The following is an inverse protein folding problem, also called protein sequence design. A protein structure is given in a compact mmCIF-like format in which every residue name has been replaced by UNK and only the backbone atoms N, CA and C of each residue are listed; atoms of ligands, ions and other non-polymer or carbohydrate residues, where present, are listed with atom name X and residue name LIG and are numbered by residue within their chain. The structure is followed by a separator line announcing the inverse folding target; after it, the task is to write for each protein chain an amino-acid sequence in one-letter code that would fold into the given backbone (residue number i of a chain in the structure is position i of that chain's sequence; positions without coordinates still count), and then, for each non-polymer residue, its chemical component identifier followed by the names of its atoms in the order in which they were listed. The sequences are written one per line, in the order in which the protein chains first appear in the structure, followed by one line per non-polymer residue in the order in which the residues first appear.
data_IF_959776176173
#
_entry.id   IF_959776176173
#
_cell.length_a   1.000
_cell.length_b   1.000
_cell.length_c   1.000
_cell.angle_alpha   90.00
_cell.angle_beta   90.00
_cell.angle_gamma   90.00
#
_symmetry.space_group_name_H-M   'P 1'
#
loop_
_entity.id
_entity.type
_entity.pdbx_description
1 polymer ?
#
# COMPACT_ATOMS: atom_id res chain seq x y z
N UNK A 1 -15.59 -29.83 4.05
CA UNK A 1 -15.98 -29.36 2.67
C UNK A 1 -16.27 -28.18 2.98
N UNK A 2 -17.67 -27.32 3.51
CA UNK A 2 -17.69 -25.80 3.19
C UNK A 2 -16.72 -25.29 3.96
N UNK A 3 -16.35 -25.15 5.00
CA UNK A 3 -15.19 -24.49 6.18
C UNK A 3 -13.82 -24.55 5.23
N UNK A 4 -13.44 -25.66 4.18
CA UNK A 4 -12.13 -25.74 3.55
C UNK A 4 -12.27 -24.77 1.97
N UNK A 5 -13.48 -24.82 1.39
CA UNK A 5 -14.01 -23.73 0.66
C UNK A 5 -14.12 -22.58 0.50
N UNK A 6 -14.52 -22.06 1.74
CA UNK A 6 -14.59 -20.75 2.18
C UNK A 6 -12.67 -20.00 2.63
N UNK A 7 -12.55 -21.32 3.25
CA UNK A 7 -10.82 -20.86 3.63
C UNK A 7 -9.92 -20.54 2.05
N UNK A 8 -10.32 -21.53 1.72
CA UNK A 8 -9.34 -21.48 -0.28
C UNK A 8 -10.02 -19.92 -0.84
N UNK A 9 -11.36 -19.75 -0.61
CA UNK A 9 -11.76 -18.30 -1.35
C UNK A 9 -11.02 -17.35 -0.65
N UNK A 10 -10.86 -17.15 0.62
CA UNK A 10 -10.34 -15.88 1.71
C UNK A 10 -8.99 -15.79 0.83
N UNK A 11 -7.70 -17.31 0.74
CA UNK A 11 -6.30 -17.12 0.69
C UNK A 11 -6.25 -16.68 -1.08
N UNK A 12 -7.22 -17.30 -1.63
CA UNK A 12 -7.11 -16.56 -3.09
C UNK A 12 -7.71 -14.81 -3.41
N UNK A 13 -8.33 -14.62 -2.51
CA UNK A 13 -8.21 -13.16 -2.37
C UNK A 13 -7.42 -12.05 -2.09
N UNK A 14 -6.44 -12.87 -0.57
CA UNK A 14 -5.46 -12.52 -0.05
C UNK A 14 -4.27 -12.56 -1.43
N UNK A 15 -3.73 -13.35 -2.28
CA UNK A 15 -3.02 -13.78 -3.30
C UNK A 15 -3.31 -12.89 -4.66
N UNK A 16 -4.23 -12.64 -4.64
CA UNK A 16 -4.87 -11.49 -5.73
C UNK A 16 -4.56 -10.28 -4.96
N UNK A 17 -4.83 -9.64 -3.88
CA UNK A 17 -4.64 -8.72 -3.42
C UNK A 17 -2.66 -8.21 -3.60
N UNK A 18 -2.30 -9.36 -3.12
CA UNK A 18 -0.88 -9.08 -3.14
C UNK A 18 0.01 -8.74 -4.36
N UNK A 19 -0.81 -9.26 -5.60
CA UNK A 19 -0.88 -9.45 -6.74
C UNK A 19 -1.27 -7.78 -7.24
N UNK A 20 -2.21 -7.33 -6.97
CA UNK A 20 -2.84 -6.23 -7.18
C UNK A 20 -1.72 -4.84 -6.49
N UNK A 21 -1.18 -5.58 -5.28
CA UNK A 21 -0.20 -4.28 -4.36
C UNK A 21 1.20 -4.51 -5.14
N UNK A 22 1.80 -5.38 -5.56
CA UNK A 22 2.84 -5.79 -6.84
C UNK A 22 3.26 -5.22 -7.36
N UNK A 23 2.15 -5.41 -8.69
CA UNK A 23 1.45 -4.83 -9.72
C UNK A 23 1.83 -2.79 -9.77
N UNK A 24 0.87 -2.13 -8.61
CA UNK A 24 1.17 -0.94 -8.16
C UNK A 24 2.40 -0.56 -7.83
N UNK A 25 3.26 -1.61 -6.69
CA UNK A 25 5.16 -1.25 -6.66
C UNK A 25 5.76 -1.06 -7.54
N UNK A 26 5.70 -1.99 -8.64
CA UNK A 26 6.45 -2.10 -9.59
C UNK A 26 6.52 -0.79 -10.55
N UNK A 27 5.12 -0.71 -10.88
CA UNK A 27 4.55 1.15 -11.39
C UNK A 27 5.40 2.07 -10.48
N UNK A 28 5.06 1.67 -8.99
CA UNK A 28 5.34 3.24 -8.62
C UNK A 28 6.91 3.37 -8.49
N UNK A 29 7.49 2.29 -8.46
CA UNK A 29 9.36 2.19 -8.56
C UNK A 29 9.88 2.95 -10.09
N UNK A 30 8.83 2.47 -10.80
CA UNK A 30 9.09 3.12 -12.66
C UNK A 30 9.04 4.55 -12.18
N UNK A 31 7.60 5.31 -11.61
CA UNK A 31 7.45 6.60 -12.06
C UNK A 31 8.49 7.05 -10.83
N UNK A 32 8.73 6.62 -10.10
CA UNK A 32 9.57 7.45 -8.92
C UNK A 32 10.96 7.56 -9.53
N UNK A 33 11.77 6.54 -10.50
CA UNK A 33 12.65 6.75 -11.45
C UNK A 33 12.78 7.66 -12.10
N UNK A 34 11.35 8.30 -12.50
CA UNK A 34 11.51 9.60 -13.48
C UNK A 34 11.32 11.01 -13.16
N UNK A 35 10.26 11.05 -11.55
CA UNK A 35 10.25 12.28 -10.91
C UNK A 35 11.52 12.66 -9.74
N UNK A 36 12.47 11.23 -9.36
CA UNK A 36 13.61 11.59 -8.51
C UNK A 36 14.79 12.81 -9.02
N UNK A 37 14.41 13.11 -10.47
CA UNK A 37 15.31 13.82 -11.18
C UNK A 37 15.20 15.50 -10.69
N UNK A 38 14.08 15.70 -10.20
CA UNK A 38 13.38 17.12 -10.10
C UNK A 38 12.92 17.32 -8.37
N UNK A 39 12.87 16.08 -7.79
CA UNK A 39 13.01 15.98 -6.49
C UNK A 39 13.70 16.82 -5.21
N UNK A 40 13.74 17.39 -4.40
CA UNK A 40 12.09 17.85 -3.79
C UNK A 40 12.07 18.78 -4.96
N UNK A 41 10.53 18.82 -4.92
CA UNK A 41 9.96 20.53 -5.47
C UNK A 41 10.42 21.56 -4.68
N UNK A 42 10.33 22.85 -5.33
CA UNK A 42 10.34 23.95 -4.90
C UNK A 42 9.39 24.73 -5.84
N UNK A 43 9.15 26.19 -5.76
CA UNK A 43 7.99 26.74 -6.69
C UNK A 43 8.51 26.66 -7.38
N UNK A 44 9.76 27.16 -8.19
CA UNK A 44 10.77 27.24 -8.87
C UNK A 44 11.14 26.06 -9.69
N UNK A 45 11.01 25.26 -9.20
CA UNK A 45 11.06 23.54 -9.82
C UNK A 45 9.97 23.52 -10.49
N UNK A 46 8.84 23.99 -9.32
CA UNK A 46 7.51 23.07 -10.15
C UNK A 46 7.09 24.03 -11.45
N UNK A 47 7.25 25.45 -11.55
CA UNK A 47 7.04 26.10 -12.37
C UNK A 47 7.87 25.80 -14.04
N UNK A 48 9.06 24.87 -13.58
CA UNK A 48 9.67 24.70 -15.11
C UNK A 48 9.35 23.35 -15.43
N UNK A 49 8.39 22.52 -14.42
CA UNK A 49 8.00 21.36 -15.03
C UNK A 49 6.97 21.70 -16.56
N UNK A 50 7.39 20.26 -17.22
CA UNK A 50 6.48 20.41 -18.42
C UNK A 50 5.39 19.52 -18.39
N UNK A 51 4.69 19.61 -19.47
CA UNK A 51 3.56 18.63 -19.41
C UNK A 51 3.76 17.12 -19.49
N UNK A 52 4.99 16.81 -19.80
CA UNK A 52 4.81 15.52 -19.51
C UNK A 52 5.82 14.66 -17.85
N UNK A 53 6.39 15.63 -17.30
CA UNK A 53 6.41 15.50 -16.10
C UNK A 53 5.72 15.56 -15.29
N UNK A 54 4.45 16.66 -15.60
CA UNK A 54 2.86 16.49 -14.46
C UNK A 54 2.49 15.47 -14.54
N UNK A 55 2.51 14.37 -15.89
CA UNK A 55 1.99 13.11 -15.84
C UNK A 55 2.28 12.09 -15.11
N UNK A 56 3.66 12.46 -14.97
CA UNK A 56 4.37 11.36 -13.81
C UNK A 56 3.88 11.82 -12.20
N UNK A 57 3.87 13.14 -11.82
CA UNK A 57 3.19 13.59 -11.06
C UNK A 57 2.25 13.01 -10.24
N UNK A 58 1.28 13.09 -11.09
CA UNK A 58 -0.62 12.35 -11.63
C UNK A 58 -0.25 10.90 -10.98
N UNK A 59 0.44 10.46 -11.99
CA UNK A 59 1.24 9.02 -11.93
C UNK A 59 1.27 8.54 -10.74
N UNK A 60 1.98 9.25 -9.76
CA UNK A 60 2.51 9.20 -8.66
C UNK A 60 1.60 9.13 -7.53
N UNK A 61 0.95 10.31 -7.79
CA UNK A 61 -0.42 10.30 -6.29
C UNK A 61 -0.98 9.29 -6.68
N UNK A 62 -1.71 9.06 -7.78
CA UNK A 62 -2.88 8.01 -8.12
C UNK A 62 -2.21 6.89 -7.70
N UNK A 63 -0.82 6.38 -8.00
CA UNK A 63 -0.17 5.05 -7.51
C UNK A 63 -0.25 5.15 -6.14
N UNK A 64 0.56 5.87 -5.34
CA UNK A 64 0.55 6.25 -3.63
C UNK A 64 -0.43 6.24 -2.97
N UNK A 65 -1.67 6.45 -3.39
CA UNK A 65 -2.95 6.53 -2.88
C UNK A 65 -3.32 5.03 -3.05
N UNK A 66 -3.80 4.87 -4.18
CA UNK A 66 -3.87 3.27 -4.87
C UNK A 66 -3.29 1.97 -4.13
N UNK A 67 -1.93 2.34 -3.77
CA UNK A 67 -1.41 1.32 -2.70
C UNK A 67 -1.85 1.52 -1.60
N UNK A 68 -1.67 2.69 -0.88
CA UNK A 68 -2.38 2.71 0.51
C UNK A 68 -3.98 1.97 0.46
N UNK A 69 -4.83 2.43 -0.11
CA UNK A 69 -6.36 1.92 -0.31
C UNK A 69 -6.52 0.53 -0.37
N UNK A 70 -5.39 -0.23 -1.23
CA UNK A 70 -5.76 -1.94 -1.38
C UNK A 70 -5.07 -2.81 -0.02
N UNK A 71 -3.96 -1.68 0.60
CA UNK A 71 -3.67 -2.49 2.09
C UNK A 71 -4.16 -2.57 2.64
N UNK A 72 -4.80 -0.74 2.99
CA UNK A 72 -6.05 -0.48 4.23
C UNK A 72 -6.97 -1.24 4.12
N UNK A 73 -7.91 -1.21 3.29
CA UNK A 73 -8.99 -1.84 2.89
C UNK A 73 -8.91 -3.01 2.74
N UNK A 74 -8.38 -3.84 2.03
CA UNK A 74 -8.36 -4.91 1.79
C UNK A 74 -7.56 -5.86 2.82
N UNK A 75 -5.96 -5.90 2.32
CA UNK A 75 -4.91 -6.92 2.68
C UNK A 75 -4.97 -6.68 4.12
N UNK A 76 -4.92 -5.83 4.94
CA UNK A 76 -5.35 -5.75 6.22
C UNK A 76 -5.91 -6.74 7.06
N UNK A 77 -7.03 -6.47 7.06
CA UNK A 77 -8.18 -7.25 7.16
C UNK A 77 -8.07 -8.98 6.52
N UNK A 78 -7.76 -9.06 5.17
CA UNK A 78 -7.83 -10.47 4.75
C UNK A 78 -6.47 -10.76 5.41
N UNK A 79 -5.88 -10.60 5.75
CA UNK A 79 -4.85 -11.31 6.48
C UNK A 79 -4.99 -11.63 8.24
N UNK A 80 -5.31 -10.53 8.76
CA UNK A 80 -6.22 -11.18 10.14
C UNK A 80 -7.00 -12.07 10.09
N UNK A 81 -7.97 -12.09 8.39
CA UNK A 81 -9.10 -13.12 8.67
C UNK A 81 -8.76 -14.51 8.53
N UNK A 82 -7.43 -14.61 8.09
CA UNK A 82 -6.40 -15.72 7.64
C UNK A 82 -5.33 -16.12 8.72
N UNK A 83 -5.68 -15.50 9.26
CA UNK A 83 -4.57 -15.74 10.79
C UNK A 83 -5.41 -16.61 11.83
N UNK A 84 -6.97 -16.63 11.88
CA UNK A 84 -7.55 -17.89 12.69
C UNK A 84 -7.35 -17.16 14.05
N UNK A 85 -6.71 -16.25 15.06
CA UNK A 85 -6.53 -15.74 16.16
C UNK A 85 -7.61 -14.67 16.54
N UNK A 86 -8.59 -14.70 15.79
CA UNK A 86 -9.50 -13.40 15.82
C UNK A 86 -10.77 -13.87 16.39
N UNK A 87 -10.69 -13.68 17.76
CA UNK A 87 -12.49 -13.56 18.39
C UNK A 87 -13.22 -12.81 17.95
N UNK A 88 -12.90 -11.77 16.71
CA UNK A 88 -14.13 -10.76 15.91
C UNK A 88 -13.30 -10.86 14.68
N UNK A 89 -14.73 -10.94 13.71
CA UNK A 89 -14.16 -11.18 12.20
C UNK A 89 -13.56 -9.67 12.38
N UNK A 90 -12.31 -9.74 11.18
CA UNK A 90 -12.19 -8.33 11.17
C UNK A 90 -12.78 -7.44 10.07
N UNK A 91 -13.10 -7.80 9.45
CA UNK A 91 -14.55 -6.63 8.57
C UNK A 91 -15.67 -6.10 9.18
N UNK A 92 -15.58 -6.14 10.18
CA UNK A 92 -16.54 -5.55 11.80
C UNK A 92 -15.57 -4.89 12.66
N UNK A 93 -14.52 -4.71 12.69
CA UNK A 93 -13.51 -3.54 13.36
C UNK A 93 -13.50 -2.39 13.01
N UNK A 94 -13.43 -1.52 13.68
CA UNK A 94 -12.86 0.10 13.49
C UNK A 94 -11.48 -0.27 12.69
N UNK A 95 -11.08 0.62 11.73
CA UNK A 95 -10.07 0.43 11.28
C UNK A 95 -8.65 0.62 12.10
N UNK A 96 -8.87 1.55 12.74
CA UNK A 96 -8.06 1.77 14.17
C UNK A 96 -7.34 0.50 15.03
N UNK A 97 -8.72 -0.55 15.23
CA UNK A 97 -8.60 -1.57 16.05
C UNK A 97 -8.19 -2.88 15.26
N UNK A 98 -7.81 -2.58 13.79
CA UNK A 98 -7.57 -3.36 12.76
C UNK A 98 -5.65 -2.99 12.66
N UNK A 99 -5.57 -2.01 13.05
CA UNK A 99 -4.05 -1.26 13.11
C UNK A 99 -3.57 -1.94 14.33
N UNK A 100 -3.81 -1.61 15.30
CA UNK A 100 -3.62 -1.96 16.39
C UNK A 100 -3.60 -3.73 16.78
N UNK A 101 -4.44 -4.09 15.91
CA UNK A 101 -4.10 -5.74 15.85
C UNK A 101 -3.17 -6.09 15.14
N UNK A 102 -3.01 -5.68 13.70
CA UNK A 102 -1.30 -5.99 13.39
C UNK A 102 -0.22 -5.61 13.91
N UNK A 103 -0.05 -4.46 14.42
CA UNK A 103 1.29 -4.05 15.55
C UNK A 103 1.61 -5.31 16.44
N UNK A 104 -0.10 -4.85 17.65
CA UNK A 104 0.40 -6.41 18.31
C UNK A 104 0.81 -7.84 17.89
N UNK A 105 0.50 -8.06 16.57
CA UNK A 105 0.88 -9.40 16.13
C UNK A 105 2.48 -9.26 15.69
N UNK A 106 3.29 -8.32 15.61
CA UNK A 106 4.10 -7.35 14.60
C UNK A 106 4.12 -7.63 13.03
N UNK A 107 2.84 -7.70 12.77
CA UNK A 107 2.74 -7.53 10.97
C UNK A 107 3.00 -6.38 10.68
N UNK A 108 3.04 -5.23 11.39
CA UNK A 108 3.23 -3.40 10.87
C UNK A 108 3.78 -3.43 12.12
N UNK A 109 5.01 -2.36 12.59
CA UNK A 109 5.97 -1.81 13.29
C UNK A 109 5.46 -0.84 14.25
N UNK A 110 4.30 -0.01 13.80
CA UNK A 110 3.74 1.04 14.36
C UNK A 110 2.17 1.46 13.83
N UNK A 111 1.22 1.02 14.47
CA UNK A 111 0.12 2.07 14.27
C UNK A 111 0.16 3.23 13.68
N UNK A 112 1.18 4.06 14.34
CA UNK A 112 1.19 5.84 14.02
C UNK A 112 1.67 6.00 12.24
N UNK A 113 2.33 5.39 12.56
CA UNK A 113 3.42 5.66 10.91
C UNK A 113 2.21 5.35 9.71
N UNK A 114 1.05 4.09 9.96
CA UNK A 114 0.54 4.37 9.07
C UNK A 114 -0.49 4.96 8.81
N UNK A 115 -0.95 6.12 10.28
CA UNK A 115 -1.62 7.31 10.12
C UNK A 115 -0.79 8.52 9.96
N UNK A 116 0.35 8.56 9.74
CA UNK A 116 0.79 9.54 9.26
C UNK A 116 0.58 9.37 7.73
N UNK A 117 1.06 8.19 7.21
CA UNK A 117 1.17 8.19 5.86
C UNK A 117 -0.20 8.43 5.42
N UNK A 118 -1.60 7.87 6.17
CA UNK A 118 -3.01 8.31 5.73
C UNK A 118 -3.06 9.54 5.63
N UNK A 119 -2.39 10.61 6.33
CA UNK A 119 -2.54 12.08 6.35
C UNK A 119 -1.77 12.36 5.40
N UNK A 120 -1.14 12.04 4.54
CA UNK A 120 -0.03 12.33 3.52
C UNK A 120 -1.13 12.02 2.00
N UNK A 121 -1.91 10.90 2.56
CA UNK A 121 -2.62 10.20 1.15
C UNK A 121 -3.86 11.30 1.01
N UNK A 122 -4.65 11.47 2.23
CA UNK A 122 -5.70 12.68 2.66
C UNK A 122 -5.37 14.01 2.37
N UNK A 123 -3.84 14.42 2.01
CA UNK A 123 -3.30 15.53 1.59
C UNK A 123 -3.61 15.37 -0.06
N UNK A 124 -3.46 14.29 -0.57
CA UNK A 124 -3.28 14.58 -1.77
C UNK A 124 -4.79 14.64 -2.66
N UNK A 125 -5.77 14.00 -2.00
CA UNK A 125 -7.33 14.08 -2.48
C UNK A 125 -8.08 15.59 -2.10
N UNK A 126 -7.61 16.76 -1.27
CA UNK A 126 -7.84 17.99 -1.03
C UNK A 126 -7.17 18.27 -2.55
N UNK A 127 -8.86 18.99 -2.89
CA UNK A 127 -8.27 19.95 -4.17
C UNK A 127 -7.92 21.40 -3.41
N UNK A 128 -6.48 21.86 -3.62
CA UNK A 128 -5.69 22.64 -3.36
C UNK A 128 -5.73 23.50 -4.94
N UNK A 129 -6.50 24.14 -5.58
CA UNK A 129 -6.90 24.67 -6.83
C UNK A 129 -5.60 26.29 -6.48
N UNK A 130 -5.90 26.76 -5.65
CA UNK A 130 -4.99 27.96 -4.75
C UNK A 130 -4.17 28.07 -3.90
N UNK A 131 -3.38 26.92 -3.68
CA UNK A 131 -2.15 26.71 -2.93
C UNK A 131 -1.08 25.75 -3.37
N UNK A 132 -0.28 26.19 -4.32
CA UNK A 132 0.41 25.79 -4.89
C UNK A 132 1.75 25.40 -3.42
N UNK A 133 2.05 25.95 -2.28
CA UNK A 133 2.77 25.55 -1.70
C UNK A 133 2.09 24.58 -0.79
N UNK A 134 1.04 24.24 -0.56
CA UNK A 134 0.75 22.86 0.51
C UNK A 134 0.55 21.34 -1.15
N UNK A 135 0.61 21.87 -2.40
CA UNK A 135 0.31 20.95 -3.39
C UNK A 135 2.47 20.54 -3.14
N UNK A 136 2.83 21.21 -3.26
CA UNK A 136 4.36 20.93 -3.13
C UNK A 136 5.17 20.17 -1.97
N UNK A 137 4.20 20.72 -0.63
CA UNK A 137 4.57 20.36 0.43
C UNK A 137 4.09 18.82 0.60
N UNK A 138 3.13 18.60 -0.29
CA UNK A 138 2.05 17.27 0.13
C UNK A 138 2.82 16.23 -0.78
N UNK A 139 3.27 16.79 -1.99
CA UNK A 139 4.10 16.08 -3.19
C UNK A 139 5.40 15.47 -2.92
N UNK A 140 6.26 16.40 -1.88
CA UNK A 140 7.51 15.89 -1.10
C UNK A 140 7.38 14.73 -0.03
N UNK A 141 6.30 15.25 0.89
CA UNK A 141 6.10 14.58 1.84
C UNK A 141 6.05 12.77 1.73
N UNK A 142 5.14 12.89 0.40
CA UNK A 142 4.85 11.42 -0.31
C UNK A 142 5.97 11.15 -0.76
N UNK A 143 6.43 11.98 -1.51
CA UNK A 143 7.93 11.20 -1.87
C UNK A 143 8.96 11.01 -0.95
N UNK A 144 9.17 11.65 -0.28
CA UNK A 144 10.04 11.53 1.00
C UNK A 144 9.55 9.89 1.95
N UNK A 145 8.10 9.69 1.92
CA UNK A 145 7.90 8.63 2.35
C UNK A 145 7.58 7.37 1.90
N UNK A 146 7.97 7.26 0.49
CA UNK A 146 7.65 6.08 -0.18
C UNK A 146 8.17 4.87 0.33
N UNK A 147 9.36 4.93 0.67
CA UNK A 147 10.17 3.52 1.42
C UNK A 147 9.65 2.97 2.69
N UNK A 148 9.09 4.35 3.55
CA UNK A 148 8.34 3.21 4.22
C UNK A 148 6.97 2.52 4.19
N UNK A 149 6.36 3.20 2.75
CA UNK A 149 5.25 2.13 2.49
C UNK A 149 5.21 0.93 1.88
N UNK A 150 6.95 1.17 0.85
CA UNK A 150 7.10 -0.31 0.91
C UNK A 150 8.24 -1.41 1.61
N UNK A 151 8.41 -0.54 3.17
CA UNK A 151 9.29 -1.26 4.28
C UNK A 151 8.10 -1.91 4.74
N UNK A 152 6.65 -1.52 4.95
CA UNK A 152 5.61 -2.00 5.57
C UNK A 152 4.83 -3.21 5.08
N UNK A 153 4.32 -2.68 3.49
CA UNK A 153 4.44 -3.82 2.42
C UNK A 153 5.28 -5.28 2.50
N UNK A 154 6.32 -4.95 2.23
CA UNK A 154 7.53 -6.00 2.64
C UNK A 154 7.68 -6.85 3.97
N UNK A 155 7.08 -5.87 4.88
CA UNK A 155 7.38 -6.18 6.37
C UNK A 155 5.84 -7.48 6.34
N UNK A 156 4.55 -7.07 5.87
CA UNK A 156 3.50 -7.40 5.81
C UNK A 156 3.60 -9.06 4.68
N UNK A 157 4.06 -8.62 3.66
CA UNK A 157 4.27 -9.69 2.73
C UNK A 157 5.55 -11.30 3.40
N UNK A 158 6.25 -10.60 3.92
CA UNK A 158 7.15 -11.79 5.02
C UNK A 158 6.38 -12.56 6.02
N UNK A 159 5.75 -11.39 6.78
CA UNK A 159 4.82 -12.57 7.90
C UNK A 159 4.19 -13.34 7.41
N UNK A 160 3.60 -12.96 6.16
CA UNK A 160 2.02 -13.48 5.44
C UNK A 160 2.52 -15.17 4.74
N UNK A 161 4.14 -14.78 4.45
CA UNK A 161 4.38 -16.01 3.15
C UNK A 161 5.32 -16.86 4.66
N UNK A 162 5.26 -16.61 5.85
CA UNK A 162 5.95 -17.47 7.06
C UNK A 162 4.60 -18.01 8.11
N UNK A 163 3.74 -17.56 7.67
CA UNK A 163 2.64 -17.64 8.74
C UNK A 163 1.41 -18.28 8.41
N UNK A 164 1.23 -17.85 7.02
CA UNK A 164 -0.04 -18.29 6.45
C UNK A 164 0.17 -19.34 5.34
N UNK A 165 -0.74 -20.69 6.14
CA UNK A 165 -0.08 -21.92 4.99
C UNK A 165 -1.31 -21.64 3.78
N UNK A 166 -0.55 -21.74 2.52
CA UNK A 166 -1.25 -22.23 1.27
C UNK A 166 -1.38 -23.52 1.01
N UNK A 167 -3.23 -23.67 1.13
CA UNK A 167 -3.10 -24.90 0.34
C UNK A 167 -2.43 -25.62 -0.56
N UNK A 168 -1.95 -26.72 -0.60
CA UNK A 168 -1.56 -27.52 -1.92
C UNK A 168 -2.34 -27.48 -3.27
N UNK A 169 -3.71 -27.48 -2.84
CA UNK A 169 -4.72 -27.34 -3.95
C UNK A 169 -4.99 -26.25 -4.83
N UNK A 170 -3.86 -25.15 -4.17
CA UNK A 170 -4.12 -23.78 -4.38
C UNK A 170 -3.02 -23.68 -5.88
N UNK A 171 -3.72 -23.48 -7.02
CA UNK A 171 -1.83 -23.00 -8.08
C UNK A 171 -1.89 -21.57 -7.32
N UNK A 172 -0.28 -21.48 -7.54
CA UNK A 172 0.49 -19.96 -7.33
C UNK A 172 1.13 -19.14 -8.50
N UNK A 173 1.36 -20.03 -9.33
CA UNK A 173 2.03 -19.73 -10.49
C UNK A 173 1.55 -18.52 -11.26
N UNK A 174 0.62 -18.00 -11.11
CA UNK A 174 -0.37 -16.80 -11.39
C UNK A 174 0.20 -15.20 -10.63
N UNK A 175 0.63 -15.90 -9.07
CA UNK A 175 0.96 -15.09 -8.33
C UNK A 175 2.05 -15.19 -7.58
N UNK A 176 3.09 -15.43 -8.44
CA UNK A 176 4.76 -15.01 -7.81
C UNK A 176 4.72 -13.72 -8.58
N UNK A 177 5.28 -13.29 -8.20
CA UNK A 177 6.48 -11.48 -8.30
C UNK A 177 6.95 -11.96 -9.29
N UNK A 178 6.98 -10.90 -10.49
CA UNK A 178 8.19 -10.65 -11.27
C UNK A 178 9.74 -10.04 -10.11
N UNK A 179 10.71 -10.96 -10.62
CA UNK A 179 11.73 -10.55 -9.55
C UNK A 179 12.12 -8.84 -10.03
N UNK A 180 12.30 -8.28 -8.95
CA UNK A 180 12.43 -7.08 -9.25
C UNK A 180 14.15 -6.85 -9.97
N UNK A 181 14.12 -6.56 -11.36
CA UNK A 181 15.61 -6.63 -11.63
C UNK A 181 16.25 -5.44 -11.39
#
# INVERSE_FOLDING_TARGET
MEKDYNKNISILKLLNTFKECNGNIVQLSFIISKIDLFMPLTIEKYDKLTSYDLVFIDAFIFRFIKLQDIMGEKLFRLILDNLKENDVNPYYMPFIDVLNKLEKYKIINSTDEWLDLRKIRNSFTHEYPEDLSKRIDALNAGFNHIYNIYNIYAEIKNYTEKNILIPYEIDISDYKTPKLN
#
